data_IF_656726567277
#
_entry.id   IF_656726567277
#
_cell.length_a   1.000
_cell.length_b   1.000
_cell.length_c   1.000
_cell.angle_alpha   90.00
_cell.angle_beta   90.00
_cell.angle_gamma   90.00
#
_symmetry.space_group_name_H-M   'P 1'
#
loop_
_entity.id
_entity.type
_entity.pdbx_description
1 polymer ?
#
# COMPACT_ATOMS: atom_id res chain seq x y z
N UNK A 1 3.55 45.20 -37.72
CA UNK A 1 4.75 45.48 -37.31
C UNK A 1 4.63 44.85 -35.48
N UNK A 2 3.62 44.19 -35.44
CA UNK A 2 3.44 43.71 -33.35
C UNK A 2 3.07 42.60 -33.69
N UNK A 3 3.93 41.49 -33.74
CA UNK A 3 3.53 40.14 -33.36
C UNK A 3 4.54 39.76 -32.42
N UNK A 4 5.14 40.47 -31.58
CA UNK A 4 6.16 39.93 -30.06
C UNK A 4 5.33 39.41 -29.44
N UNK A 5 4.07 40.37 -28.78
CA UNK A 5 3.80 40.39 -27.66
C UNK A 5 2.73 39.14 -26.88
N UNK A 6 2.31 38.34 -27.95
CA UNK A 6 1.25 37.13 -27.72
C UNK A 6 1.86 35.89 -27.23
N UNK A 7 3.22 35.62 -27.71
CA UNK A 7 4.20 34.23 -27.60
C UNK A 7 4.98 34.52 -26.10
N UNK A 8 5.34 35.53 -25.48
CA UNK A 8 5.55 35.82 -23.96
C UNK A 8 4.55 35.26 -23.47
N UNK A 9 3.23 35.75 -23.30
CA UNK A 9 2.37 35.75 -22.01
C UNK A 9 1.80 34.31 -22.22
N UNK A 10 1.57 33.14 -23.17
CA UNK A 10 1.46 31.87 -23.15
C UNK A 10 3.00 30.66 -22.88
N UNK A 11 3.93 31.55 -23.01
CA UNK A 11 5.21 30.90 -22.69
C UNK A 11 5.21 30.89 -20.89
N UNK A 12 5.13 32.29 -20.32
CA UNK A 12 4.88 32.11 -18.69
C UNK A 12 3.60 31.49 -17.82
N UNK A 13 2.47 31.48 -18.82
CA UNK A 13 1.71 30.98 -18.27
C UNK A 13 1.76 28.59 -18.34
N UNK A 14 2.73 28.32 -19.16
CA UNK A 14 2.72 27.27 -20.08
C UNK A 14 4.02 26.55 -19.15
N UNK A 15 4.98 27.47 -18.76
CA UNK A 15 6.07 27.63 -17.85
C UNK A 15 5.79 27.56 -16.38
N UNK A 16 4.69 28.11 -15.83
CA UNK A 16 4.07 27.67 -14.56
C UNK A 16 3.02 26.19 -14.20
N UNK A 17 3.23 25.76 -15.07
CA UNK A 17 2.11 24.39 -15.06
C UNK A 17 2.96 22.97 -15.71
N UNK A 18 4.26 23.55 -15.94
CA UNK A 18 5.74 22.44 -16.25
C UNK A 18 6.47 22.59 -14.80
N UNK A 19 6.18 23.32 -13.80
CA UNK A 19 7.10 23.48 -12.45
C UNK A 19 5.98 22.25 -11.62
N UNK A 20 6.20 20.46 -11.61
CA UNK A 20 5.80 20.38 -10.69
C UNK A 20 6.27 21.09 -9.12
N UNK A 21 5.17 21.84 -8.25
CA UNK A 21 5.06 22.00 -7.30
C UNK A 21 4.94 20.79 -6.38
N UNK A 22 6.27 20.47 -6.21
CA UNK A 22 7.30 19.33 -5.46
C UNK A 22 6.54 19.82 -3.65
N UNK A 23 5.31 18.48 -4.19
CA UNK A 23 5.21 17.54 -3.33
C UNK A 23 6.54 16.77 -2.15
N UNK A 24 7.15 16.74 -3.18
CA UNK A 24 9.03 16.52 -3.08
C UNK A 24 9.74 17.32 -2.56
N UNK A 25 9.85 18.63 -2.69
CA UNK A 25 10.17 19.83 -2.00
C UNK A 25 10.03 20.16 -0.37
N UNK A 26 8.73 20.16 -0.38
CA UNK A 26 7.73 20.21 0.82
C UNK A 26 8.32 19.23 1.49
N UNK A 27 8.44 17.97 1.13
CA UNK A 27 9.07 16.25 1.98
C UNK A 27 10.73 16.79 2.58
N UNK A 28 11.29 17.66 2.15
CA UNK A 28 12.57 17.63 2.10
C UNK A 28 13.27 18.92 2.83
N UNK A 29 12.59 19.46 3.91
CA UNK A 29 13.22 20.35 5.01
C UNK A 29 12.83 19.99 6.30
N UNK A 30 13.19 19.02 7.02
CA UNK A 30 12.91 18.62 8.61
C UNK A 30 14.23 17.63 8.66
N UNK A 31 15.47 17.92 9.46
CA UNK A 31 16.74 17.24 10.33
C UNK A 31 15.98 16.92 10.95
N UNK A 32 16.46 15.44 11.42
CA UNK A 32 16.28 15.03 12.37
C UNK A 32 15.20 13.99 13.36
N UNK A 33 14.24 13.98 14.23
CA UNK A 33 13.58 13.27 15.21
C UNK A 33 11.80 13.76 14.20
N UNK A 34 11.96 15.31 14.07
CA UNK A 34 10.85 15.54 13.25
C UNK A 34 10.05 15.06 12.07
N UNK A 35 10.89 14.59 11.08
CA UNK A 35 11.10 13.69 10.01
C UNK A 35 10.19 12.16 10.17
N UNK A 36 10.50 11.54 11.96
CA UNK A 36 10.55 9.92 12.10
C UNK A 36 8.57 10.59 12.44
N UNK A 37 8.12 11.47 13.24
CA UNK A 37 6.93 11.90 14.03
C UNK A 37 6.29 11.84 12.52
N UNK A 38 6.78 12.95 11.50
CA UNK A 38 5.95 12.96 10.41
C UNK A 38 5.88 11.87 9.56
N UNK A 39 6.80 10.87 9.30
CA UNK A 39 6.35 9.58 8.77
C UNK A 39 5.79 9.20 8.96
N UNK A 40 5.81 9.06 10.95
CA UNK A 40 4.89 8.46 11.65
C UNK A 40 3.05 8.84 11.43
N UNK A 41 3.06 10.30 11.00
CA UNK A 41 2.27 10.59 10.52
C UNK A 41 1.20 10.20 9.48
N UNK A 42 2.51 10.10 8.36
CA UNK A 42 1.70 9.97 6.69
C UNK A 42 1.68 8.45 6.78
N UNK A 43 2.02 7.43 7.66
CA UNK A 43 2.11 5.97 8.27
C UNK A 43 0.23 5.84 8.67
N UNK A 44 0.45 6.33 9.36
CA UNK A 44 -1.22 6.47 10.17
C UNK A 44 -2.18 6.77 8.96
N UNK A 45 -1.78 7.81 8.47
CA UNK A 45 -3.01 8.11 7.41
C UNK A 45 -3.14 7.25 6.14
N UNK A 46 -2.11 6.74 5.55
CA UNK A 46 -2.10 5.98 4.64
C UNK A 46 -2.67 4.64 5.09
N UNK A 47 -2.61 4.18 6.38
CA UNK A 47 -3.63 2.95 6.91
C UNK A 47 -5.31 3.61 7.41
N UNK A 48 -5.12 4.42 7.83
CA UNK A 48 -6.58 5.06 7.91
C UNK A 48 -7.39 5.16 6.24
N UNK A 49 -6.65 5.25 5.57
CA UNK A 49 -7.07 5.91 4.08
C UNK A 49 -7.33 4.31 3.35
N UNK A 50 -6.59 3.59 3.68
CA UNK A 50 -6.86 1.94 3.10
C UNK A 50 -7.98 1.47 3.91
N UNK A 51 -7.95 1.39 5.24
CA UNK A 51 -9.37 0.95 6.10
C UNK A 51 -10.68 1.48 5.90
N UNK A 52 -10.60 3.06 5.36
CA UNK A 52 -11.80 3.58 5.33
C UNK A 52 -12.38 3.35 3.64
N UNK A 53 -11.25 3.10 2.49
CA UNK A 53 -11.82 3.07 1.40
C UNK A 53 -12.14 1.60 0.65
N UNK A 54 -10.93 0.96 0.93
CA UNK A 54 -10.91 -0.51 0.41
C UNK A 54 -11.35 -1.46 1.31
N UNK A 55 -12.60 -2.41 0.75
CA UNK A 55 -13.37 -3.51 1.74
C UNK A 55 -12.17 -4.31 1.57
N UNK A 56 -11.38 -4.27 0.35
CA UNK A 56 -10.62 -5.79 0.35
C UNK A 56 -9.08 -5.55 1.70
N UNK A 57 -9.31 -4.27 2.19
CA UNK A 57 -8.24 -4.28 3.34
C UNK A 57 -8.80 -4.48 4.42
N UNK A 58 -9.51 -3.86 4.79
CA UNK A 58 -10.76 -4.52 6.03
C UNK A 58 -10.63 -5.73 6.13
N UNK A 59 -11.04 -6.85 5.22
CA UNK A 59 -11.35 -8.17 5.44
C UNK A 59 -9.75 -8.85 5.94
N UNK A 60 -8.89 -8.30 4.86
CA UNK A 60 -7.67 -8.77 5.66
C UNK A 60 -7.18 -8.44 6.92
N UNK A 61 -7.22 -7.06 7.13
CA UNK A 61 -7.41 -6.54 7.99
C UNK A 61 -8.05 -7.64 9.45
N UNK A 62 -8.89 -7.83 8.98
CA UNK A 62 -10.53 -8.26 10.16
C UNK A 62 -9.80 -10.02 9.97
N UNK A 63 -9.60 -10.61 9.13
CA UNK A 63 -8.86 -12.05 8.91
C UNK A 63 -7.63 -12.28 10.20
N UNK A 64 -6.56 -11.18 9.47
CA UNK A 64 -5.56 -11.83 10.43
C UNK A 64 -5.45 -11.05 11.82
N UNK A 65 -6.58 -10.13 12.21
CA UNK A 65 -6.84 -9.85 13.54
C UNK A 65 -7.06 -11.00 14.34
N UNK A 66 -8.28 -12.19 14.05
CA UNK A 66 -8.32 -12.97 14.61
C UNK A 66 -7.69 -14.22 14.53
N UNK A 67 -6.66 -14.14 13.09
CA UNK A 67 -5.59 -15.28 13.56
C UNK A 67 -3.92 -14.71 14.24
N UNK A 68 -3.81 -13.46 14.47
CA UNK A 68 -3.54 -13.26 15.36
C UNK A 68 -3.59 -13.76 16.74
N UNK A 69 -4.87 -13.56 17.37
CA UNK A 69 -5.23 -13.77 18.46
C UNK A 69 -5.87 -15.46 18.62
N UNK A 70 -5.70 -16.00 17.90
CA UNK A 70 -5.80 -17.60 17.62
C UNK A 70 -4.09 -17.95 17.67
N UNK A 71 -2.86 -17.46 17.47
CA UNK A 71 -1.89 -17.59 17.54
C UNK A 71 -1.57 -17.65 19.07
N UNK A 72 -1.95 -16.30 19.65
CA UNK A 72 -1.76 -16.49 21.16
C UNK A 72 -2.66 -17.54 22.13
N UNK A 73 -3.41 -18.20 21.87
CA UNK A 73 -4.05 -18.91 22.59
C UNK A 73 -4.07 -20.39 22.11
N UNK A 74 -3.47 -20.74 20.90
CA UNK A 74 -2.87 -22.21 20.58
C UNK A 74 -1.42 -21.77 21.30
N UNK A 75 -1.56 -23.30 21.75
CA UNK A 75 0.02 -24.04 22.29
C UNK A 75 1.31 -24.43 21.13
N UNK A 76 1.36 -23.72 19.86
CA UNK A 76 2.32 -23.58 19.43
C UNK A 76 3.45 -23.15 19.89
N UNK A 77 4.64 -23.97 18.95
CA UNK A 77 5.82 -23.53 19.63
C UNK A 77 6.48 -22.13 18.94
N UNK A 78 7.63 -21.56 19.61
CA UNK A 78 7.61 -19.93 19.32
C UNK A 78 8.22 -19.76 18.20
N UNK A 79 8.59 -20.84 17.33
CA UNK A 79 9.52 -20.88 15.83
C UNK A 79 7.92 -20.91 14.72
N UNK A 80 6.74 -21.36 15.38
CA UNK A 80 5.74 -20.91 14.55
C UNK A 80 4.93 -20.28 14.39
N UNK A 81 4.90 -19.56 15.85
CA UNK A 81 3.93 -18.35 16.13
C UNK A 81 4.81 -17.04 15.32
N UNK A 82 6.51 -17.10 15.65
CA UNK A 82 6.84 -16.15 14.91
C UNK A 82 6.86 -16.58 13.16
N UNK A 83 6.73 -17.79 12.49
CA UNK A 83 6.46 -17.60 11.35
C UNK A 83 5.04 -17.07 10.64
N UNK A 84 4.28 -17.81 11.62
CA UNK A 84 2.51 -17.36 11.47
C UNK A 84 2.39 -15.44 11.58
N UNK A 85 3.09 -14.85 12.41
CA UNK A 85 2.97 -13.49 12.74
C UNK A 85 3.38 -13.00 11.21
N UNK A 86 4.82 -13.09 11.03
CA UNK A 86 5.82 -12.66 9.88
C UNK A 86 4.63 -12.69 8.56
N UNK A 87 3.96 -14.03 8.62
CA UNK A 87 3.29 -14.11 7.00
C UNK A 87 1.86 -13.49 7.40
N UNK A 88 1.15 -13.48 8.51
CA UNK A 88 0.23 -12.58 8.59
C UNK A 88 0.24 -11.16 8.32
N UNK A 89 1.74 -10.62 8.85
CA UNK A 89 1.80 -8.85 8.78
C UNK A 89 2.44 -8.81 7.23
N UNK A 90 2.87 -10.12 6.11
CA UNK A 90 3.33 -10.06 4.70
C UNK A 90 1.91 -9.76 4.23
N UNK A 91 1.10 -10.43 4.60
CA UNK A 91 -0.26 -10.14 3.57
C UNK A 91 -0.99 -8.72 3.97
N UNK A 92 -0.64 -8.41 5.42
CA UNK A 92 -1.60 -7.17 5.07
C UNK A 92 -0.46 -5.86 4.15
N UNK A 93 0.52 -6.09 4.45
CA UNK A 93 1.88 -5.20 3.24
C UNK A 93 1.46 -5.48 1.90
N UNK A 94 1.04 -6.67 1.57
CA UNK A 94 0.84 -6.22 0.37
C UNK A 94 -0.37 -6.00 0.06
N UNK A 95 -1.31 -6.31 0.54
CA UNK A 95 -2.69 -5.75 0.43
C UNK A 95 -2.32 -4.28 0.45
N UNK A 96 -1.87 -3.57 1.32
CA UNK A 96 -1.45 -1.96 1.42
C UNK A 96 -0.77 -1.54 0.11
N UNK A 97 -0.15 -2.33 -0.62
CA UNK A 97 0.96 -1.69 -1.61
C UNK A 97 -0.35 -2.61 -3.23
N UNK A 98 -1.27 -3.23 -2.82
CA UNK A 98 -1.72 -3.69 -3.78
C UNK A 98 -3.00 -2.11 -3.77
N UNK A 99 -3.74 -2.27 -2.89
CA UNK A 99 -4.85 -0.53 -2.58
C UNK A 99 -3.98 0.27 -3.03
N UNK A 100 -2.24 0.56 -2.68
CA UNK A 100 -1.45 1.60 -3.08
C UNK A 100 -1.25 1.99 -4.70
N UNK A 101 -1.00 0.66 -5.62
CA UNK A 101 -1.30 0.32 -6.58
C UNK A 101 -2.45 1.41 -7.34
N UNK A 102 -3.53 0.29 -6.95
CA UNK A 102 -4.85 0.68 -7.14
C UNK A 102 -5.56 1.87 -7.92
N UNK A 103 -5.18 2.93 -6.00
CA UNK A 103 -5.45 4.60 -6.19
C UNK A 103 -5.10 4.86 -7.14
N UNK A 104 -3.45 4.55 -7.53
CA UNK A 104 -2.34 5.54 -8.38
C UNK A 104 -2.90 5.18 -9.83
N UNK A 105 -3.43 3.66 -10.30
CA UNK A 105 -3.63 3.67 -11.61
C UNK A 105 -5.32 4.27 -11.93
N UNK A 106 -6.52 4.06 -10.67
CA UNK A 106 -7.62 5.04 -10.70
C UNK A 106 -7.26 6.62 -10.88
N UNK A 107 -6.46 7.42 -9.97
CA UNK A 107 -6.02 8.71 -10.46
C UNK A 107 -5.09 8.69 -12.14
N UNK A 108 -4.58 7.87 -12.15
CA UNK A 108 -3.94 7.96 -13.59
C UNK A 108 -4.68 8.16 -15.05
N UNK A 109 -6.27 6.95 -15.21
CA UNK A 109 -6.38 6.19 -15.66
C UNK A 109 -7.95 7.06 -16.36
N UNK A 110 -7.89 7.79 -17.61
CA UNK A 110 -8.96 8.64 -17.80
C UNK A 110 -10.19 8.00 -18.59
N UNK A 111 -9.41 6.34 -18.90
CA UNK A 111 -9.98 5.72 -20.18
C UNK A 111 -9.74 3.83 -19.27
N UNK A 112 -10.40 2.98 -20.14
CA UNK A 112 -9.60 1.70 -19.44
C UNK A 112 -8.71 1.88 -20.48
N UNK A 113 -7.87 1.22 -19.75
CA UNK A 113 -6.43 1.23 -20.40
C UNK A 113 -5.51 -0.48 -20.06
N UNK A 114 -5.09 -1.14 -20.93
CA UNK A 114 -4.89 -2.09 -20.93
C UNK A 114 -3.78 -2.34 -20.03
N UNK A 115 -2.84 -1.72 -20.05
CA UNK A 115 -1.62 -1.11 -19.02
C UNK A 115 -2.15 -1.34 -17.70
N UNK A 116 -3.28 -0.51 -17.17
CA UNK A 116 -4.18 -0.25 -16.37
C UNK A 116 -4.83 -1.77 -15.21
N UNK A 117 -5.36 -2.00 -16.42
CA UNK A 117 -5.63 -3.64 -16.18
C UNK A 117 -4.43 -4.06 -15.67
N UNK A 118 -3.50 -4.73 -16.16
CA UNK A 118 -2.38 -5.41 -15.80
C UNK A 118 -2.01 -4.97 -14.99
N UNK A 119 -1.50 -4.10 -14.57
CA UNK A 119 -1.05 -3.34 -13.31
C UNK A 119 -2.37 -3.78 -11.97
N UNK A 120 -3.40 -3.81 -11.82
CA UNK A 120 -4.51 -4.07 -10.99
C UNK A 120 -4.03 -5.95 -11.22
N UNK A 121 -4.64 -6.09 -12.15
CA UNK A 121 -4.17 -7.93 -12.30
C UNK A 121 -3.03 -8.28 -11.55
N UNK A 122 -1.77 -7.93 -11.58
CA UNK A 122 -0.56 -8.26 -11.07
C UNK A 122 -0.71 -7.78 -9.31
N UNK A 123 -1.00 -6.56 -8.99
CA UNK A 123 -0.88 -6.25 -7.49
C UNK A 123 -1.93 -7.63 -6.78
N UNK A 124 -3.04 -7.56 -7.99
CA UNK A 124 -4.36 -8.80 -7.09
C UNK A 124 -3.87 -10.48 -7.28
N UNK A 125 -2.88 -10.42 -7.97
CA UNK A 125 -2.12 -11.90 -8.14
C UNK A 125 -0.94 -11.95 -7.02
N UNK A 126 -0.19 -10.72 -6.67
CA UNK A 126 0.79 -10.90 -5.49
C UNK A 126 -0.09 -11.03 -3.84
N UNK A 127 -1.51 -10.71 -3.82
CA UNK A 127 -2.17 -10.28 -2.56
C UNK A 127 -2.37 -11.67 -2.71
N UNK A 128 -2.98 -12.49 -3.69
CA UNK A 128 -3.08 -14.12 -3.70
C UNK A 128 -2.15 -15.02 -3.24
N UNK A 129 -0.81 -14.77 -3.73
CA UNK A 129 0.00 -15.65 -3.70
C UNK A 129 0.70 -15.12 -1.36
N UNK A 130 0.31 -13.97 -1.06
CA UNK A 130 0.63 -13.47 0.13
C UNK A 130 -0.27 -14.17 0.97
N UNK A 131 -1.99 -14.25 0.72
CA UNK A 131 -2.53 -14.99 0.98
C UNK A 131 -2.88 -16.61 1.16
N UNK A 132 -1.77 -17.20 0.17
CA UNK A 132 -2.12 -18.31 -0.28
C UNK A 132 -1.09 -18.99 0.72
N UNK A 133 0.05 -18.11 0.89
CA UNK A 133 1.14 -18.59 1.94
C UNK A 133 0.90 -18.57 3.17
N UNK A 134 0.35 -17.40 3.57
CA UNK A 134 -0.49 -17.49 5.08
C UNK A 134 -1.53 -19.30 5.41
N UNK A 135 -2.40 -19.14 4.35
CA UNK A 135 -3.14 -20.54 4.58
C UNK A 135 -2.59 -22.18 4.50
N UNK A 136 -1.37 -21.78 3.82
CA UNK A 136 -0.31 -22.70 3.63
C UNK A 136 0.07 -23.05 5.26
N UNK A 137 0.89 -22.16 6.01
CA UNK A 137 1.47 -21.92 7.07
C UNK A 137 0.63 -22.53 8.10
N UNK A 138 -0.91 -21.61 8.36
CA UNK A 138 -1.64 -22.09 8.94
C UNK A 138 -2.31 -23.62 8.91
N UNK A 139 -2.01 -24.29 7.65
CA UNK A 139 -2.50 -25.91 7.42
C UNK A 139 -1.57 -26.80 8.41
N UNK A 140 0.10 -26.60 7.92
CA UNK A 140 1.54 -26.80 8.58
C UNK A 140 1.41 -26.92 9.70
N UNK A 141 0.91 -25.76 10.84
CA UNK A 141 1.33 -25.48 11.77
C UNK A 141 -0.01 -26.55 12.55
N UNK A 142 -1.22 -26.31 11.94
CA UNK A 142 -2.07 -27.48 12.50
C UNK A 142 -1.83 -28.70 12.52
N UNK A 143 -1.24 -29.27 11.68
CA UNK A 143 -0.44 -30.39 11.19
C UNK A 143 0.39 -30.80 12.43
N UNK A 144 1.27 -30.10 12.59
CA UNK A 144 2.25 -30.60 13.78
C UNK A 144 1.86 -30.20 14.90
N UNK A 145 0.56 -29.46 15.18
CA UNK A 145 -0.22 -29.63 16.33
C UNK A 145 -1.13 -30.97 17.16
N UNK A 146 -1.38 -31.58 15.49
CA UNK A 146 -1.89 -32.70 15.60
C UNK A 146 -1.96 -34.51 15.59
N UNK A 147 0.08 -33.96 15.12
CA UNK A 147 0.90 -34.95 14.65
C UNK A 147 2.46 -34.94 15.52
#
# INVERSE_FOLDING_TARGET
MNTINSESKNQTTATHLLTPNSYASLAKGNKGLSRIVKATGYSLDGFKAAYKYEAAFRQVFWLNSVLLMAIILIPFDISIKMMLTITSFLSLIVELFNTGIEASVDHTSTNQHPLAKIAKDVGSAAQFLALLLLFVLWVMAFWNLLY
#
